data_IF_979385415865
#
_entry.id   IF_979385415865
#
_cell.length_a   1.000
_cell.length_b   1.000
_cell.length_c   1.000
_cell.angle_alpha   90.00
_cell.angle_beta   90.00
_cell.angle_gamma   90.00
#
_symmetry.space_group_name_H-M   'P 1'
#
loop_
_entity.id
_entity.type
_entity.pdbx_description
1 polymer ?
#
# COMPACT_ATOMS: atom_id res chain seq x y z
N UNK A 1 -17.12 21.35 4.60
CA UNK A 1 -16.88 20.81 5.86
C UNK A 1 -15.47 20.73 5.11
N UNK A 2 -13.96 21.13 5.75
CA UNK A 2 -13.12 21.12 5.24
C UNK A 2 -13.25 19.14 5.59
N UNK A 3 -12.33 18.65 4.44
CA UNK A 3 -11.59 16.97 4.64
C UNK A 3 -11.39 16.34 6.13
N UNK A 4 -11.29 15.76 6.95
CA UNK A 4 -10.62 15.59 7.54
C UNK A 4 -9.08 15.24 7.26
N UNK A 5 -8.15 16.33 7.91
CA UNK A 5 -6.79 15.94 7.63
C UNK A 5 -6.43 14.55 7.64
N UNK A 6 -5.42 14.03 6.30
CA UNK A 6 -5.11 12.59 6.19
C UNK A 6 -4.18 12.02 7.70
N UNK A 7 -4.93 11.22 8.20
CA UNK A 7 -4.39 10.84 9.56
C UNK A 7 -2.90 10.63 9.23
N UNK A 8 -2.09 9.72 8.25
CA UNK A 8 -0.04 10.33 8.21
C UNK A 8 -0.03 11.39 8.62
N UNK A 9 -0.86 12.62 8.18
CA UNK A 9 -0.10 14.28 8.43
C UNK A 9 -0.61 14.65 9.99
N UNK A 10 -1.63 14.27 10.25
CA UNK A 10 -1.49 14.08 11.82
C UNK A 10 -0.89 13.36 12.58
N UNK A 11 -0.05 12.08 12.52
CA UNK A 11 1.18 11.71 13.08
C UNK A 11 2.21 12.73 12.71
N UNK A 12 2.20 12.82 11.72
CA UNK A 12 3.88 13.83 11.71
C UNK A 12 3.57 15.32 11.75
N UNK A 13 2.51 15.75 12.16
CA UNK A 13 2.74 17.28 12.62
C UNK A 13 2.63 16.16 14.04
N UNK A 14 2.35 15.55 14.55
CA UNK A 14 2.65 15.24 16.34
C UNK A 14 3.80 14.96 16.57
N UNK A 15 4.49 14.21 15.57
CA UNK A 15 6.10 13.48 15.47
C UNK A 15 6.53 14.98 15.67
N UNK A 16 6.72 15.68 14.82
CA UNK A 16 7.21 17.22 14.56
C UNK A 16 7.09 18.37 15.77
N UNK A 17 5.97 17.77 16.85
CA UNK A 17 5.49 18.91 18.25
C UNK A 17 6.67 18.72 18.99
N UNK A 18 7.29 17.47 18.91
CA UNK A 18 8.52 16.88 20.01
C UNK A 18 9.44 16.18 19.18
N UNK A 19 10.28 16.16 17.91
CA UNK A 19 11.04 15.54 17.63
C UNK A 19 12.23 15.11 19.03
N UNK A 20 12.46 15.56 19.88
CA UNK A 20 13.25 14.44 20.54
C UNK A 20 12.39 13.56 21.78
N UNK A 21 11.79 12.94 21.47
CA UNK A 21 10.76 12.41 22.60
C UNK A 21 10.85 11.35 21.31
N UNK A 22 11.03 10.05 22.42
CA UNK A 22 10.90 8.75 21.96
C UNK A 22 9.39 8.24 21.47
N UNK A 23 9.43 7.92 20.13
CA UNK A 23 7.85 8.01 19.38
C UNK A 23 7.75 6.30 19.52
N UNK A 24 8.57 5.07 19.66
CA UNK A 24 8.06 3.69 19.64
C UNK A 24 9.84 3.04 20.28
N UNK A 25 9.62 1.93 20.85
CA UNK A 25 10.34 1.12 21.49
C UNK A 25 11.24 0.11 19.55
N UNK A 26 11.62 -0.31 19.14
CA UNK A 26 12.13 -1.00 18.20
C UNK A 26 12.57 -1.84 18.37
N UNK A 27 12.53 -3.46 18.84
CA UNK A 27 13.63 -4.55 19.14
C UNK A 27 14.70 -3.86 19.84
N UNK A 28 13.70 -2.90 21.29
CA UNK A 28 14.58 -2.80 22.93
C UNK A 28 15.35 -1.31 22.58
N UNK A 29 15.49 -0.85 21.04
CA UNK A 29 15.97 0.46 21.33
C UNK A 29 14.79 1.54 21.00
N UNK A 30 15.13 2.56 21.60
CA UNK A 30 14.20 3.82 21.40
C UNK A 30 14.66 4.91 19.96
N UNK A 31 13.53 4.34 19.29
CA UNK A 31 13.12 5.34 17.83
C UNK A 31 12.79 7.08 18.12
N UNK A 32 13.23 8.11 17.65
CA UNK A 32 13.25 9.42 18.57
C UNK A 32 12.14 9.54 17.39
N UNK A 33 10.82 10.53 17.17
CA UNK A 33 9.69 10.98 17.08
C UNK A 33 10.28 11.97 15.39
N UNK A 34 11.26 12.48 15.74
CA UNK A 34 12.00 13.51 14.37
C UNK A 34 13.02 12.18 13.33
N UNK A 35 13.30 11.40 13.82
CA UNK A 35 14.01 10.42 13.17
C UNK A 35 12.83 9.32 12.22
N UNK A 36 11.78 9.12 13.03
CA UNK A 36 10.47 8.54 12.43
C UNK A 36 10.47 9.00 11.46
N UNK A 37 9.51 10.39 11.34
CA UNK A 37 9.10 10.98 10.91
C UNK A 37 9.94 11.53 9.30
N UNK A 38 11.39 11.86 9.50
CA UNK A 38 12.20 12.03 8.39
C UNK A 38 12.23 10.69 7.70
N UNK A 39 12.25 9.50 8.61
CA UNK A 39 12.27 8.44 7.73
C UNK A 39 11.36 8.11 6.42
N UNK A 40 9.50 8.46 6.92
CA UNK A 40 8.94 8.22 6.98
C UNK A 40 8.59 9.40 5.51
N UNK A 41 9.05 10.80 5.67
CA UNK A 41 9.29 11.75 4.55
C UNK A 41 9.84 11.09 3.60
N UNK A 42 11.48 10.64 3.69
CA UNK A 42 12.08 10.73 2.89
C UNK A 42 11.47 9.26 1.77
N UNK A 43 11.20 8.13 2.48
CA UNK A 43 10.60 7.50 1.90
C UNK A 43 9.27 7.53 0.60
N UNK A 44 8.48 8.35 1.31
CA UNK A 44 7.26 8.96 0.35
C UNK A 44 7.65 9.32 -0.97
N UNK A 45 8.75 10.67 -1.05
CA UNK A 45 9.17 10.97 -2.37
C UNK A 45 9.19 9.92 -3.76
N UNK A 46 10.27 8.59 -2.91
CA UNK A 46 10.78 7.93 -4.19
C UNK A 46 9.67 7.24 -4.31
N UNK A 47 8.84 6.31 -3.15
CA UNK A 47 7.66 5.90 -3.98
C UNK A 47 6.79 6.75 -4.82
N UNK A 48 6.43 7.74 -4.82
CA UNK A 48 5.85 8.53 -5.25
C UNK A 48 6.45 8.74 -7.11
N UNK A 49 7.68 8.83 -7.15
CA UNK A 49 8.41 9.00 -8.23
C UNK A 49 8.36 7.64 -9.10
N UNK A 50 8.16 6.50 -8.52
CA UNK A 50 7.98 5.38 -9.17
C UNK A 50 6.37 5.23 -9.60
N UNK A 51 5.49 5.86 -9.15
CA UNK A 51 4.03 5.85 -9.75
C UNK A 51 3.40 5.49 -8.59
N UNK A 52 3.78 5.53 -7.06
CA UNK A 52 3.01 4.76 -5.99
C UNK A 52 1.56 6.59 -5.94
N UNK A 53 0.91 6.01 -5.26
CA UNK A 53 -0.46 6.89 -5.55
C UNK A 53 -1.93 7.11 -4.86
N UNK A 54 -3.15 7.74 -4.96
CA UNK A 54 -3.82 6.74 -4.47
C UNK A 54 -4.88 5.84 -5.80
N UNK A 55 -4.75 4.73 -5.36
CA UNK A 55 -5.64 3.44 -5.94
C UNK A 55 -4.38 2.62 -6.16
N UNK A 56 -2.96 2.52 -5.83
CA UNK A 56 -1.61 1.81 -5.85
C UNK A 56 -1.79 1.30 -4.81
N UNK A 57 -1.14 -0.49 -4.96
CA UNK A 57 -1.49 -1.06 -3.52
C UNK A 57 0.66 -1.63 -3.45
N UNK A 58 0.78 -1.35 -2.05
CA UNK A 58 2.19 -1.43 -1.34
C UNK A 58 2.08 -2.64 -0.89
N UNK A 59 2.52 -3.88 -1.30
CA UNK A 59 3.22 -4.80 -0.68
C UNK A 59 4.06 -4.40 0.65
N UNK A 60 4.10 -4.83 1.71
CA UNK A 60 5.07 -4.66 2.98
C UNK A 60 5.31 -5.75 3.45
N UNK A 61 6.96 -6.35 3.08
CA UNK A 61 7.44 -7.27 3.85
C UNK A 61 8.59 -6.66 4.98
N UNK A 62 8.52 -6.76 6.25
CA UNK A 62 9.73 -6.41 7.34
C UNK A 62 9.24 -7.61 8.17
N UNK A 63 10.60 -7.37 9.44
CA UNK A 63 10.13 -8.02 10.51
C UNK A 63 9.19 -7.39 10.80
N UNK A 64 7.46 -7.89 11.81
CA UNK A 64 6.93 -7.43 12.57
C UNK A 64 7.07 -6.30 13.58
N UNK A 65 6.44 -5.46 14.38
CA UNK A 65 6.67 -4.62 14.97
C UNK A 65 8.26 -3.58 15.14
N UNK A 66 8.17 -3.37 13.82
CA UNK A 66 9.49 -2.71 13.97
C UNK A 66 9.50 -1.59 13.25
N UNK A 67 10.41 -0.05 13.44
CA UNK A 67 10.44 0.67 13.01
C UNK A 67 10.77 0.85 11.61
N UNK A 68 10.68 0.04 10.58
CA UNK A 68 10.74 -0.13 8.94
C UNK A 68 9.28 -0.56 9.30
N UNK A 69 8.83 -1.58 9.56
CA UNK A 69 6.93 -1.44 9.42
C UNK A 69 6.08 -0.33 9.38
N UNK A 70 6.66 0.65 10.52
CA UNK A 70 5.34 1.57 10.58
C UNK A 70 6.11 2.95 9.04
N UNK A 71 7.06 3.09 9.03
CA UNK A 71 8.03 3.92 8.12
C UNK A 71 7.30 3.67 6.60
N UNK A 72 7.35 2.07 6.24
CA UNK A 72 6.67 2.08 4.93
C UNK A 72 5.46 1.83 4.68
N UNK A 73 4.70 1.63 5.77
CA UNK A 73 3.22 1.69 5.61
C UNK A 73 3.04 3.23 6.15
N UNK A 74 3.37 4.10 6.62
CA UNK A 74 3.08 5.51 6.70
C UNK A 74 3.22 6.47 5.76
N UNK A 75 4.26 6.11 4.68
CA UNK A 75 5.44 6.55 3.58
C UNK A 75 4.09 6.19 2.50
N UNK A 76 3.72 5.13 1.98
CA UNK A 76 2.82 4.68 0.73
C UNK A 76 1.21 5.16 1.69
N UNK A 77 1.11 5.19 2.90
CA UNK A 77 -0.04 5.44 3.17
C UNK A 77 -0.45 7.58 2.89
N UNK A 78 0.73 8.01 3.09
CA UNK A 78 1.26 9.35 2.95
C UNK A 78 0.81 9.97 1.33
N UNK A 79 0.99 8.86 0.50
CA UNK A 79 0.65 9.17 -0.60
C UNK A 79 -0.63 8.47 -1.15
N UNK A 80 -1.77 7.90 -0.26
CA UNK A 80 -3.33 7.59 -0.48
C UNK A 80 -2.98 6.00 -1.11
N UNK A 81 -1.79 5.39 -1.29
CA UNK A 81 -1.89 4.55 -1.50
C UNK A 81 -2.35 2.73 -0.37
N UNK A 82 -2.35 1.89 -0.49
CA UNK A 82 -3.23 0.90 0.07
C UNK A 82 -2.41 -0.05 0.63
N UNK A 83 -1.51 -0.22 1.80
CA UNK A 83 -0.55 -1.25 2.17
C UNK A 83 -1.08 -2.93 2.37
N UNK A 84 -0.94 -3.65 1.99
CA UNK A 84 -0.87 -4.67 2.42
C UNK A 84 0.41 -5.42 2.89
N UNK A 85 0.31 -6.36 4.14
CA UNK A 85 1.29 -6.75 5.02
C UNK A 85 1.42 -7.96 4.83
N UNK A 86 2.32 -8.77 4.15
CA UNK A 86 2.20 -9.79 3.66
C UNK A 86 3.01 -11.12 4.34
N UNK A 87 4.14 -10.88 4.80
CA UNK A 87 4.35 -11.91 6.13
C UNK A 87 3.61 -12.95 6.90
N UNK A 88 2.79 -12.12 7.47
CA UNK A 88 1.53 -12.56 8.33
C UNK A 88 1.10 -11.86 9.60
N UNK A 89 0.11 -11.84 10.25
CA UNK A 89 -0.33 -11.33 11.20
C UNK A 89 -1.30 -11.58 12.05
N UNK A 90 -0.33 -12.58 12.98
CA UNK A 90 -0.81 -12.61 14.45
C UNK A 90 -0.20 -12.35 15.51
N UNK A 91 -0.97 -11.13 15.52
CA UNK A 91 -0.91 -10.14 16.91
C UNK A 91 -0.35 -11.13 18.14
N UNK A 92 -0.72 -12.49 18.00
CA UNK A 92 -0.13 -13.45 19.30
C UNK A 92 1.01 -14.16 19.06
N UNK A 93 1.35 -14.07 18.16
CA UNK A 93 2.67 -14.77 17.72
C UNK A 93 3.11 -13.71 16.87
N UNK A 94 4.42 -13.50 16.70
CA UNK A 94 4.89 -12.36 15.67
C UNK A 94 6.16 -13.17 15.01
N UNK A 95 6.15 -14.72 15.47
CA UNK A 95 7.43 -15.24 14.71
C UNK A 95 6.31 -16.19 13.63
N UNK A 96 4.98 -16.49 13.57
CA UNK A 96 4.03 -17.17 12.98
C UNK A 96 4.36 -16.44 11.73
N UNK A 97 5.20 -17.00 11.12
CA UNK A 97 5.23 -16.44 9.57
C UNK A 97 3.94 -17.32 8.41
N UNK A 98 3.34 -16.45 7.79
CA UNK A 98 2.90 -16.94 6.62
C UNK A 98 3.54 -17.81 5.34
N UNK A 99 3.39 -18.96 5.10
CA UNK A 99 4.37 -19.84 4.22
C UNK A 99 4.21 -19.23 2.82
N UNK A 100 5.63 -19.40 2.12
CA UNK A 100 6.37 -18.35 1.13
C UNK A 100 5.19 -18.39 -0.05
N UNK A 101 4.45 -19.78 -0.33
CA UNK A 101 3.40 -20.06 -1.16
C UNK A 101 1.96 -19.36 -1.28
N UNK A 102 1.91 -18.86 0.62
CA UNK A 102 0.61 -17.99 0.59
C UNK A 102 1.11 -16.49 0.34
N UNK A 103 1.94 -16.45 0.87
CA UNK A 103 2.63 -14.74 0.54
C UNK A 103 3.16 -14.53 -0.85
N UNK A 104 3.42 -15.60 -1.72
CA UNK A 104 2.78 -15.61 -2.86
C UNK A 104 1.92 -15.90 -4.01
N UNK A 105 0.51 -16.33 -3.31
CA UNK A 105 -0.42 -16.35 -3.58
C UNK A 105 -1.51 -14.56 -3.25
N UNK A 106 -0.89 -13.93 -2.15
CA UNK A 106 -1.09 -12.59 -2.19
C UNK A 106 -0.67 -11.75 -2.90
N UNK A 107 0.79 -11.80 -3.00
CA UNK A 107 0.95 -11.27 -4.32
C UNK A 107 0.55 -11.41 -5.96
N UNK A 108 0.15 -12.74 -6.17
CA UNK A 108 -0.09 -12.95 -7.53
C UNK A 108 -1.76 -12.29 -7.80
N UNK A 109 -2.34 -12.55 -6.78
CA UNK A 109 -3.97 -12.24 -6.27
C UNK A 109 -4.00 -10.24 -6.11
N UNK A 110 -3.01 -9.77 -5.08
CA UNK A 110 -3.83 -8.34 -5.39
C UNK A 110 -2.15 -7.43 -6.21
N UNK A 111 -1.68 -8.31 -6.64
CA UNK A 111 -0.60 -7.18 -8.06
C UNK A 111 -0.18 -6.05 -7.58
N UNK A 112 0.77 -5.79 -6.28
CA UNK A 112 0.88 -4.84 -5.85
C UNK A 112 1.80 -4.11 -6.89
N UNK A 113 2.08 -2.78 -7.16
CA UNK A 113 2.84 -2.10 -8.00
C UNK A 113 4.08 -2.09 -7.47
N UNK A 114 4.15 -2.15 -5.92
CA UNK A 114 5.57 -2.41 -5.25
C UNK A 114 5.39 -3.56 -4.65
N UNK A 115 6.91 -3.65 -4.31
CA UNK A 115 7.03 -4.69 -2.71
C UNK A 115 7.93 -3.97 -2.11
N UNK A 116 7.59 -3.43 -0.91
CA UNK A 116 8.36 -2.79 0.01
C UNK A 116 8.79 -3.87 1.27
N UNK A 117 10.48 -3.45 1.34
CA UNK A 117 11.19 -4.49 1.99
C UNK A 117 12.05 -4.00 2.77
N UNK A 118 12.20 -4.29 3.96
CA UNK A 118 12.84 -3.96 4.97
C UNK A 118 14.81 -5.03 4.66
N UNK A 119 16.32 -4.87 5.04
CA UNK A 119 17.11 -5.11 4.53
C UNK A 119 17.17 -6.48 4.82
N UNK A 120 16.50 -6.85 6.33
CA UNK A 120 16.22 -8.65 6.59
C UNK A 120 15.76 -9.24 5.93
N UNK A 121 14.49 -8.79 4.81
CA UNK A 121 13.96 -9.57 3.91
C UNK A 121 13.94 -9.40 2.63
N UNK A 122 15.12 -9.17 1.82
CA UNK A 122 16.01 -8.75 1.04
C UNK A 122 15.74 -10.08 0.15
N UNK A 123 16.52 -11.10 0.67
CA UNK A 123 16.47 -12.27 0.05
C UNK A 123 15.06 -13.23 -0.15
N UNK A 124 14.30 -12.62 0.83
CA UNK A 124 12.92 -13.41 0.90
C UNK A 124 12.05 -12.99 0.11
N UNK A 125 12.05 -11.50 -0.28
CA UNK A 125 11.44 -10.74 -1.60
C UNK A 125 11.73 -11.52 -3.08
N UNK A 126 13.12 -11.75 -2.89
CA UNK A 126 13.47 -12.51 -4.47
C UNK A 126 13.38 -13.61 -4.38
N UNK A 127 12.83 -14.74 -3.50
CA UNK A 127 12.13 -16.12 -3.62
C UNK A 127 10.70 -15.58 -4.41
N UNK A 128 10.21 -14.85 -3.73
CA UNK A 128 8.86 -14.23 -3.65
C UNK A 128 8.39 -13.88 -5.28
N UNK A 129 9.58 -12.72 -5.45
CA UNK A 129 8.75 -12.64 -6.83
C UNK A 129 9.48 -12.83 -8.04
N UNK A 130 11.16 -14.03 -7.90
CA UNK A 130 11.71 -14.74 -8.88
C UNK A 130 10.44 -16.00 -10.18
N UNK A 131 9.82 -16.38 -9.29
CA UNK A 131 8.71 -17.32 -10.33
C UNK A 131 7.38 -16.20 -10.29
N UNK A 132 7.48 -15.22 -10.29
CA UNK A 132 5.99 -14.24 -10.96
C UNK A 132 6.22 -13.82 -12.32
N UNK A 133 5.24 -14.10 -12.87
CA UNK A 133 5.19 -13.44 -14.47
C UNK A 133 4.79 -12.13 -14.53
N UNK A 134 5.02 -11.45 -13.39
CA UNK A 134 4.66 -10.05 -13.52
C UNK A 134 5.03 -9.83 -11.84
N UNK A 135 6.21 -9.74 -12.00
CA UNK A 135 6.95 -9.39 -10.25
C UNK A 135 6.47 -7.94 -9.87
N UNK A 136 5.72 -6.94 -8.99
CA UNK A 136 6.13 -6.13 -8.24
C UNK A 136 7.56 -5.23 -8.84
N UNK A 137 7.86 -3.83 -8.56
CA UNK A 137 8.86 -3.48 -8.47
C UNK A 137 9.24 -3.50 -6.69
N UNK A 138 10.34 -3.87 -6.46
CA UNK A 138 10.85 -4.33 -5.07
C UNK A 138 11.97 -2.96 -4.89
N UNK A 139 11.81 -2.52 -3.61
CA UNK A 139 12.05 -1.11 -3.43
C UNK A 139 12.23 -1.41 -2.30
N UNK A 140 13.93 -1.47 -1.59
CA UNK A 140 14.29 -2.11 -0.59
C UNK A 140 15.00 -0.90 0.57
N UNK A 141 14.51 -0.51 1.69
CA UNK A 141 15.53 0.20 2.75
C UNK A 141 16.89 0.18 2.60
N UNK A 142 17.54 1.29 2.57
CA UNK A 142 18.99 1.49 2.95
C UNK A 142 19.43 0.17 1.18
N UNK A 143 19.00 -0.04 0.54
CA UNK A 143 19.31 -0.39 -0.70
C UNK A 143 20.63 -0.38 -1.33
N UNK A 144 21.38 -1.88 -2.24
CA UNK A 144 22.35 -1.44 -3.06
C UNK A 144 22.00 -2.46 -4.13
N UNK A 145 22.79 -1.72 -5.32
CA UNK A 145 22.76 -2.24 -6.45
C UNK A 145 21.21 -1.81 -7.50
N UNK A 146 20.37 -3.12 -8.01
CA UNK A 146 19.44 -3.10 -8.86
C UNK A 146 18.52 -2.52 -8.01
N UNK A 147 18.03 -2.72 -7.45
CA UNK A 147 16.60 -2.27 -6.24
C UNK A 147 16.63 -0.87 -6.44
N UNK A 148 15.30 -0.59 -5.74
CA UNK A 148 14.74 0.98 -5.36
C UNK A 148 15.01 1.52 -3.79
N UNK A 149 16.53 2.50 -3.93
CA UNK A 149 16.80 2.73 -2.27
C UNK A 149 15.54 3.47 -1.77
N UNK A 150 14.60 3.30 -0.94
CA UNK A 150 14.10 3.76 -0.21
C UNK A 150 14.47 5.18 0.98
N UNK A 151 16.37 5.04 0.66
CA UNK A 151 16.35 6.15 1.94
C UNK A 151 17.24 6.92 1.00
N UNK A 152 16.85 6.95 0.04
CA UNK A 152 17.57 8.03 -1.50
C UNK A 152 16.70 9.69 -0.90
N UNK A 153 17.54 10.55 -0.95
CA UNK A 153 16.85 11.83 -0.90
C UNK A 153 16.09 12.01 -1.99
N UNK A 154 14.68 12.78 -2.12
CA UNK A 154 14.10 13.01 -3.55
C UNK A 154 12.75 13.95 -2.57
N UNK A 155 12.30 14.58 -3.56
CA UNK A 155 11.45 16.08 -3.18
C UNK A 155 9.97 15.17 -3.04
N UNK A 156 9.27 15.68 -2.39
CA UNK A 156 7.53 15.37 -2.98
C UNK A 156 6.90 16.65 -2.52
N UNK A 157 6.14 17.38 -3.83
CA UNK A 157 5.13 18.28 -3.57
C UNK A 157 3.98 17.76 -2.88
N UNK A 158 3.68 18.23 -1.50
CA UNK A 158 2.61 17.90 -0.53
C UNK A 158 1.33 18.29 -1.24
N UNK A 159 1.25 18.87 -1.96
CA UNK A 159 -0.18 18.93 -2.63
C UNK A 159 -0.23 18.09 -3.94
N UNK A 160 0.33 17.02 -4.45
CA UNK A 160 0.43 15.84 -5.35
C UNK A 160 -0.11 14.84 -4.48
N UNK A 161 0.31 15.19 -2.85
CA UNK A 161 -0.90 13.71 -2.04
C UNK A 161 -1.87 14.11 -2.30
N UNK A 162 -2.63 12.93 -1.91
CA UNK A 162 -4.45 13.32 -2.66
C UNK A 162 -4.68 11.85 -1.39
N UNK A 163 -5.72 11.70 -0.52
CA UNK A 163 -6.10 11.06 0.37
C UNK A 163 -7.23 9.33 -0.48
N UNK A 164 -6.66 8.10 0.15
CA UNK A 164 -7.00 7.06 -0.32
C UNK A 164 -8.29 6.73 0.49
N UNK A 165 -8.96 5.66 -0.15
CA UNK A 165 -10.10 5.07 0.75
C UNK A 165 -9.93 3.55 1.52
N UNK A 166 -8.70 3.20 1.04
CA UNK A 166 -8.31 2.34 2.17
C UNK A 166 -6.55 2.21 2.17
N UNK A 167 -6.79 2.10 3.56
CA UNK A 167 -5.21 2.55 4.44
C UNK A 167 -4.39 1.09 4.34
N UNK A 168 -5.00 0.42 5.01
CA UNK A 168 -4.27 -1.22 5.12
C UNK A 168 -4.96 -2.55 4.89
N UNK A 169 -4.42 -3.53 4.10
CA UNK A 169 -5.03 -4.81 4.41
C UNK A 169 -4.18 -5.82 5.17
N UNK A 170 -4.62 -6.52 6.10
CA UNK A 170 -3.90 -7.24 6.63
C UNK A 170 -4.19 -9.16 6.78
N UNK A 171 -3.17 -9.80 6.10
CA UNK A 171 -3.53 -11.12 6.80
C UNK A 171 -3.99 -11.96 7.37
N UNK A 172 -4.79 -12.80 8.01
CA UNK A 172 -4.23 -13.35 9.16
C UNK A 172 -4.47 -14.70 9.02
N UNK A 173 -3.14 -15.78 9.17
CA UNK A 173 -3.68 -17.55 9.53
C UNK A 173 -5.50 -17.55 9.49
N UNK A 174 -6.31 -17.45 8.84
CA UNK A 174 -7.52 -18.02 8.97
C UNK A 174 -7.32 -19.48 9.99
N UNK A 175 -8.36 -19.99 10.90
CA UNK A 175 -8.67 -21.05 11.43
C UNK A 175 -8.58 -22.34 10.42
N UNK A 176 -9.09 -22.07 9.49
CA UNK A 176 -9.29 -23.03 8.13
C UNK A 176 -7.98 -23.07 7.48
N UNK A 177 -6.99 -22.94 7.73
CA UNK A 177 -5.73 -22.99 7.24
C UNK A 177 -5.42 -22.33 5.85
N UNK A 178 -6.34 -21.01 5.47
CA UNK A 178 -5.93 -19.76 4.28
C UNK A 178 -6.42 -18.79 4.87
N UNK A 179 -5.11 -18.00 4.65
CA UNK A 179 -5.04 -16.82 4.98
C UNK A 179 -6.30 -15.66 4.49
N UNK A 180 -7.11 -15.03 5.85
CA UNK A 180 -8.16 -14.13 5.67
C UNK A 180 -7.82 -12.67 5.40
N UNK A 181 -8.18 -11.47 4.65
CA UNK A 181 -8.15 -9.95 4.39
C UNK A 181 -8.84 -9.84 5.37
N UNK A 182 -8.25 -8.16 6.41
CA UNK A 182 -8.94 -7.39 7.36
C UNK A 182 -8.71 -6.13 6.41
N UNK A 183 -9.50 -5.39 6.08
CA UNK A 183 -9.19 -4.03 5.65
C UNK A 183 -9.41 -3.09 6.97
N UNK A 184 -8.74 -1.79 7.05
CA UNK A 184 -8.99 -0.97 7.62
C UNK A 184 -8.89 0.22 6.78
N UNK A 185 -10.06 0.93 7.13
CA UNK A 185 -9.92 2.75 5.92
C UNK A 185 -9.38 3.87 6.84
N UNK A 186 -8.96 4.79 6.19
CA UNK A 186 -8.53 5.96 6.84
C UNK A 186 -9.31 6.36 7.58
N UNK A 187 -9.39 6.24 8.80
CA UNK A 187 -10.33 7.19 9.61
C UNK A 187 -10.87 8.21 9.45
N UNK A 188 -12.31 8.70 8.75
CA UNK A 188 -12.81 10.09 8.57
C UNK A 188 -13.78 10.05 7.54
N UNK A 189 -13.59 8.78 6.86
CA UNK A 189 -14.71 8.28 6.21
C UNK A 189 -15.94 7.91 6.53
N UNK A 190 -16.88 8.97 7.25
CA UNK A 190 -18.35 8.58 7.88
C UNK A 190 -19.22 8.00 6.29
N UNK A 191 -19.33 6.94 6.83
CA UNK A 191 -20.81 6.46 5.66
C UNK A 191 -21.73 6.64 6.15
N UNK A 192 -22.99 7.73 5.57
CA UNK A 192 -24.10 7.70 6.37
C UNK A 192 -24.94 6.46 5.48
N UNK A 193 -25.22 5.87 6.45
CA UNK A 193 -27.28 4.65 6.52
C UNK A 193 -26.51 3.46 7.03
N UNK A 194 -27.33 3.34 8.01
CA UNK A 194 -27.85 1.90 8.53
C UNK A 194 -27.95 0.44 8.62
N UNK A 195 -27.68 0.45 9.89
CA UNK A 195 -28.24 -1.15 10.25
C UNK A 195 -27.29 -2.61 10.68
N UNK A 196 -27.67 -2.26 12.22
CA UNK A 196 -27.46 -2.83 13.53
C UNK A 196 -27.70 -5.04 12.76
N UNK A 197 -26.82 -5.39 13.60
CA UNK A 197 -27.07 -6.26 14.11
C UNK A 197 -27.22 -7.57 13.61
N UNK A 198 -26.17 -8.80 13.99
CA UNK A 198 -26.56 -10.09 14.53
C UNK A 198 -25.98 -10.76 13.45
N UNK A 199 -24.48 -11.32 13.96
CA UNK A 199 -23.86 -13.16 13.28
C UNK A 199 -24.56 -13.82 14.39
N UNK A 200 -25.14 -14.62 13.61
CA UNK A 200 -25.54 -15.89 13.81
C UNK A 200 -24.75 -17.05 13.25
N UNK A 201 -23.84 -17.93 13.80
CA UNK A 201 -23.38 -18.97 13.42
C UNK A 201 -24.18 -20.20 12.90
N UNK A 202 -24.22 -20.37 11.56
CA UNK A 202 -24.39 -21.68 11.00
C UNK A 202 -24.03 -22.15 10.54
N UNK A 203 -23.45 -23.11 9.58
CA UNK A 203 -22.52 -23.65 8.97
C UNK A 203 -22.99 -24.29 7.84
N UNK A 204 -22.14 -23.87 6.90
CA UNK A 204 -22.62 -23.88 5.18
C UNK A 204 -20.83 -24.37 4.45
N UNK A 205 -20.68 -25.17 3.43
CA UNK A 205 -19.81 -25.18 3.19
C UNK A 205 -18.70 -24.39 1.96
N UNK A 206 -17.85 -24.16 1.86
CA UNK A 206 -17.12 -23.46 1.17
C UNK A 206 -16.39 -22.00 0.36
N UNK A 207 -15.62 -21.86 0.21
CA UNK A 207 -14.76 -20.94 -0.92
C UNK A 207 -14.46 -19.95 -1.81
N UNK A 208 -15.18 -19.24 -0.55
CA UNK A 208 -15.94 -17.62 -1.64
C UNK A 208 -15.54 -16.57 -0.48
N UNK A 209 -14.73 -16.18 0.27
CA UNK A 209 -14.56 -15.02 1.18
C UNK A 209 -13.25 -14.66 1.01
N UNK A 210 -12.13 -15.42 0.36
CA UNK A 210 -10.85 -14.60 0.15
C UNK A 210 -10.41 -13.79 -0.92
N UNK A 211 -11.53 -14.50 -2.34
CA UNK A 211 -11.56 -14.03 -3.57
C UNK A 211 -12.34 -12.80 -3.40
N UNK A 212 -13.66 -12.59 -2.53
CA UNK A 212 -14.43 -11.83 -2.52
C UNK A 212 -14.22 -10.14 -1.90
N UNK A 213 -13.07 -10.41 -0.57
CA UNK A 213 -12.03 -9.51 -0.28
C UNK A 213 -11.13 -8.58 -1.36
N UNK A 214 -10.82 -9.86 -2.06
CA UNK A 214 -9.75 -9.25 -2.67
C UNK A 214 -10.56 -8.92 -4.31
N UNK A 215 -11.57 -9.62 -4.37
CA UNK A 215 -12.70 -9.04 -5.34
C UNK A 215 -13.18 -7.77 -4.92
N UNK A 216 -13.35 -7.55 -3.98
CA UNK A 216 -14.01 -5.70 -3.54
C UNK A 216 -12.69 -4.97 -3.79
N UNK A 217 -11.56 -5.08 -3.20
CA UNK A 217 -9.69 -4.67 -3.32
C UNK A 217 -9.97 -4.08 -4.91
N UNK A 218 -10.01 -5.42 -5.41
CA UNK A 218 -9.70 -4.78 -7.16
C UNK A 218 -11.20 -4.81 -8.13
N UNK A 219 -12.42 -5.15 -7.70
CA UNK A 219 -13.73 -4.77 -8.19
C UNK A 219 -13.85 -3.36 -8.14
N UNK A 220 -13.40 -2.72 -7.15
CA UNK A 220 -13.54 -1.11 -7.09
C UNK A 220 -12.86 -0.22 -7.83
N UNK A 221 -11.29 -1.02 -8.31
CA UNK A 221 -10.75 -0.50 -9.48
C UNK A 221 -11.37 -0.54 -11.02
N UNK A 222 -12.36 -1.34 -11.15
CA UNK A 222 -12.89 -1.48 -12.39
C UNK A 222 -13.88 -0.09 -12.32
N UNK A 223 -14.96 0.24 -11.60
CA UNK A 223 -16.05 0.80 -11.63
C UNK A 223 -15.52 2.50 -11.66
N UNK A 224 -14.55 2.84 -11.15
CA UNK A 224 -13.90 4.59 -11.58
C UNK A 224 -12.92 5.08 -12.56
N UNK A 225 -12.62 4.40 -13.23
CA UNK A 225 -11.59 4.46 -14.89
C UNK A 225 -12.30 4.47 -16.01
N UNK A 226 -13.60 4.07 -16.10
CA UNK A 226 -14.37 3.96 -17.18
C UNK A 226 -15.28 5.50 -17.48
N UNK A 227 -14.30 6.68 -17.86
CA UNK A 227 -14.49 7.47 -18.84
C UNK A 227 -13.93 6.95 -20.03
N UNK A 228 -14.71 6.82 -21.18
CA UNK A 228 -14.21 6.81 -22.76
C UNK A 228 -13.39 7.99 -22.74
N UNK A 229 -12.09 7.88 -23.05
CA UNK A 229 -11.41 8.51 -24.06
C UNK A 229 -11.48 8.78 -25.65
N UNK A 230 -12.21 10.05 -25.96
CA UNK A 230 -12.55 10.03 -27.52
C UNK A 230 -11.16 10.10 -28.09
N UNK A 231 -11.24 9.22 -28.84
CA UNK A 231 -10.31 9.05 -30.11
C UNK A 231 -10.41 10.80 -30.74
N UNK A 232 -9.45 11.46 -30.15
CA UNK A 232 -9.08 12.34 -31.65
C UNK A 232 -8.65 12.11 -32.97
N UNK A 233 -9.49 11.46 -33.86
CA UNK A 233 -9.31 10.76 -35.38
C UNK A 233 -8.71 12.24 -35.98
N UNK A 234 -6.77 12.85 -36.36
CA UNK A 234 -6.65 13.02 -37.41
C UNK A 234 -6.52 12.53 -38.45
N UNK A 235 -7.40 12.47 -39.23
CA UNK A 235 -7.82 12.52 -40.73
C UNK A 235 -7.41 13.47 -41.72
N UNK A 236 -6.08 13.62 -42.51
CA UNK A 236 -5.54 13.86 -43.79
C UNK A 236 -6.73 14.02 -44.57
N UNK A 237 -7.15 15.52 -44.81
CA UNK A 237 -7.09 15.65 -46.21
C UNK A 237 -6.36 16.84 -46.98
N UNK A 238 -5.35 16.30 -47.96
CA UNK A 238 -4.92 17.45 -48.53
C UNK A 238 -6.11 17.22 -50.07
N UNK A 239 -5.72 18.27 -50.81
CA UNK A 239 -6.79 18.68 -51.99
C UNK A 239 -6.55 20.00 -52.13
N UNK A 240 -5.72 20.51 -53.38
CA UNK A 240 -5.52 21.97 -53.51
C UNK A 240 -6.85 21.97 -54.89
N UNK A 241 -7.28 23.37 -54.80
CA UNK A 241 -7.10 23.56 -56.02
C UNK A 241 -7.44 24.92 -56.28
N UNK A 242 -6.34 25.42 -57.86
CA UNK A 242 -6.30 26.66 -58.24
C UNK A 242 -7.48 27.91 -58.40
N UNK A 243 -6.90 29.13 -58.10
CA UNK A 243 -7.12 29.91 -59.15
C UNK A 243 -7.72 31.20 -59.02
N UNK A 244 -7.09 32.72 -59.43
CA UNK A 244 -7.43 33.97 -59.01
C UNK A 244 -7.37 34.64 -58.12
N UNK A 245 -5.93 35.65 -58.32
CA UNK A 245 -6.07 37.15 -59.07
C UNK A 245 -4.43 37.06 -58.68
#
# INVERSE_FOLDING_TARGET
MPHPEHHVRQILATLHSDPGSTALISRGEPVHAGVLASAVETAAPVMHRHGIGPGSLVAVLTDPNTAADLRLRWAANLLGATVVHIRGVNAVNPDEELPLTVQREILTSTRPAMLAVDTANVERARQLCEPLAEAPLVAVLWAAGDTVDLTAADALDPAAVREGDIAVVTFTSGSTGRAEGRELEFPGQERDGAGTGGARSEGHPADHRTADALRRIVGRRHRRHRRPRRAASWLRRGGGTDSHR
#
